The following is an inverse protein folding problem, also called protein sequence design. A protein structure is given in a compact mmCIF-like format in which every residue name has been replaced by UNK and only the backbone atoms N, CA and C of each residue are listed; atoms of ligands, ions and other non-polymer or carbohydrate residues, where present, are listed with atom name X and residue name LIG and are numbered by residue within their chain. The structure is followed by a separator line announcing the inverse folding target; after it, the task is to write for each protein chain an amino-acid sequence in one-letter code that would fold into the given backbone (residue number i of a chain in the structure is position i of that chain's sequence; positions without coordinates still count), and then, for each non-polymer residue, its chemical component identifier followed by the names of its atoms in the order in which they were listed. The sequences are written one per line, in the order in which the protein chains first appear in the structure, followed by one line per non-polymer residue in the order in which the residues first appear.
data_IF_121306624844
#
_entry.id   IF_121306624844
#
_cell.length_a   1.000
_cell.length_b   1.000
_cell.length_c   1.000
_cell.angle_alpha   90.00
_cell.angle_beta   90.00
_cell.angle_gamma   90.00
#
_symmetry.space_group_name_H-M   'P 1'
#
loop_
_entity.id
_entity.type
_entity.pdbx_description
1 polymer ?
#
# COMPACT_ATOMS: atom_id res chain seq x y z
N UNK A 1 37.01 -22.39 82.47
CA UNK A 1 37.32 -23.05 80.99
C UNK A 1 35.70 -23.40 80.76
N UNK A 2 34.71 -22.25 79.61
CA UNK A 2 33.85 -22.77 79.44
C UNK A 2 33.97 -23.13 78.14
N UNK A 3 33.49 -24.51 77.90
CA UNK A 3 33.34 -25.27 76.91
C UNK A 3 32.02 -24.75 75.92
N UNK A 4 32.59 -24.14 74.67
CA UNK A 4 31.81 -23.71 74.00
C UNK A 4 31.47 -24.92 72.72
N UNK A 5 30.31 -25.69 72.51
CA UNK A 5 30.05 -25.90 71.48
C UNK A 5 30.56 -25.86 70.04
N UNK A 6 30.73 -26.49 68.85
CA UNK A 6 31.14 -26.10 67.81
C UNK A 6 29.93 -26.34 67.03
N UNK A 7 29.89 -24.87 66.19
CA UNK A 7 29.00 -24.40 64.91
C UNK A 7 28.60 -25.70 64.02
N UNK A 8 26.63 -25.54 63.58
CA UNK A 8 26.64 -26.69 63.49
C UNK A 8 26.79 -26.61 61.65
N UNK A 9 27.11 -28.13 61.21
CA UNK A 9 27.56 -27.58 59.43
C UNK A 9 26.78 -26.81 58.39
N UNK A 10 27.15 -25.83 57.44
CA UNK A 10 26.22 -25.60 56.64
C UNK A 10 25.41 -26.09 55.99
N UNK A 11 24.06 -25.64 55.90
CA UNK A 11 23.01 -26.91 54.34
C UNK A 11 23.65 -27.11 52.84
N UNK A 12 23.24 -28.12 52.51
CA UNK A 12 23.60 -28.69 51.43
C UNK A 12 23.54 -27.31 50.21
N UNK A 13 24.32 -27.35 49.27
CA UNK A 13 23.61 -26.43 48.41
C UNK A 13 22.25 -27.06 47.64
N UNK A 14 21.24 -25.98 47.25
CA UNK A 14 20.06 -26.49 46.27
C UNK A 14 20.86 -26.85 45.19
N UNK A 15 19.57 -28.20 44.54
CA UNK A 15 19.86 -29.04 43.43
C UNK A 15 20.12 -28.19 42.16
N UNK A 16 20.87 -28.34 41.15
CA UNK A 16 20.96 -27.48 40.10
C UNK A 16 19.60 -27.36 39.58
N UNK A 17 19.15 -26.47 38.62
CA UNK A 17 17.86 -26.48 37.74
C UNK A 17 17.58 -27.42 36.75
N UNK A 18 16.77 -28.02 36.80
CA UNK A 18 16.34 -29.46 35.55
C UNK A 18 16.68 -28.27 34.12
N UNK A 19 17.49 -29.26 32.93
CA UNK A 19 18.02 -28.70 31.81
C UNK A 19 16.59 -27.83 31.16
N UNK A 20 16.85 -26.96 30.21
CA UNK A 20 15.40 -26.66 29.54
C UNK A 20 15.12 -27.63 28.42
N UNK A 21 13.90 -27.74 27.90
CA UNK A 21 13.35 -28.81 27.13
C UNK A 21 13.68 -28.37 25.88
N UNK A 22 14.22 -29.83 25.03
CA UNK A 22 15.05 -29.96 23.54
C UNK A 22 13.98 -28.68 22.53
N UNK A 23 14.62 -28.26 21.56
CA UNK A 23 13.92 -27.36 20.85
C UNK A 23 13.02 -28.16 20.16
N UNK A 24 11.84 -27.86 20.17
CA UNK A 24 11.04 -28.33 19.39
C UNK A 24 11.50 -28.50 17.58
N UNK A 25 10.60 -29.45 17.23
CA UNK A 25 10.88 -29.74 15.24
C UNK A 25 10.63 -28.50 15.03
N UNK A 26 11.55 -27.70 14.01
CA UNK A 26 11.27 -26.84 12.83
C UNK A 26 10.01 -27.02 12.41
N UNK A 27 9.05 -25.80 12.59
CA UNK A 27 8.07 -25.68 11.48
C UNK A 27 8.03 -26.25 10.22
N UNK A 28 7.03 -27.47 10.08
CA UNK A 28 7.02 -27.72 8.42
C UNK A 28 6.69 -27.11 7.65
N UNK A 29 7.53 -26.30 6.88
CA UNK A 29 7.09 -25.51 5.98
C UNK A 29 6.05 -26.28 4.93
N UNK A 30 5.21 -25.17 4.33
CA UNK A 30 4.30 -25.67 3.75
C UNK A 30 4.66 -26.70 2.69
N UNK A 31 4.05 -28.04 2.31
CA UNK A 31 4.14 -28.74 1.00
C UNK A 31 4.07 -28.41 -0.53
N UNK A 32 5.61 -28.81 -0.95
CA UNK A 32 5.91 -28.13 -2.42
C UNK A 32 4.41 -27.80 -3.28
N UNK A 33 3.77 -27.01 -3.69
CA UNK A 33 3.12 -27.11 -4.35
C UNK A 33 1.80 -25.65 -4.16
N UNK A 34 1.62 -25.76 -2.33
CA UNK A 34 0.72 -24.83 -2.18
C UNK A 34 1.08 -23.60 -2.31
N UNK A 35 0.35 -22.50 -2.83
CA UNK A 35 0.47 -20.63 -2.71
C UNK A 35 0.79 -20.68 -1.44
N UNK A 36 1.35 -19.97 -1.25
CA UNK A 36 1.92 -18.89 0.14
C UNK A 36 0.68 -19.09 0.81
N UNK A 37 0.19 -19.57 1.74
CA UNK A 37 -0.90 -19.67 2.86
C UNK A 37 -0.34 -18.53 3.91
N UNK A 38 -1.19 -17.19 3.16
CA UNK A 38 -1.63 -15.71 3.48
C UNK A 38 -1.75 -16.45 4.83
N UNK A 39 -1.56 -16.10 5.94
CA UNK A 39 -2.07 -16.12 7.38
C UNK A 39 -3.37 -15.95 7.65
N UNK A 40 -4.09 -16.82 8.10
CA UNK A 40 -5.85 -16.72 8.29
C UNK A 40 -6.26 -15.21 8.57
N UNK A 41 -6.80 -14.71 7.87
CA UNK A 41 -6.96 -13.19 7.61
C UNK A 41 -7.81 -13.04 9.24
N UNK A 42 -7.25 -11.82 9.78
CA UNK A 42 -7.64 -11.22 11.15
C UNK A 42 -9.41 -11.26 11.42
N UNK A 43 -9.75 -11.56 12.41
CA UNK A 43 -10.98 -11.27 12.37
C UNK A 43 -11.43 -10.02 12.06
N UNK A 44 -12.74 -10.42 11.12
CA UNK A 44 -13.00 -9.11 9.83
C UNK A 44 -13.98 -8.29 10.80
N UNK A 45 -12.99 -7.46 11.23
CA UNK A 45 -13.87 -6.15 11.73
C UNK A 45 -14.48 -5.33 10.43
N UNK A 46 -15.66 -4.75 10.08
CA UNK A 46 -16.27 -4.43 9.42
C UNK A 46 -15.25 -3.29 8.45
N UNK A 47 -15.01 -3.03 7.37
CA UNK A 47 -13.99 -2.01 7.11
C UNK A 47 -14.40 -0.45 7.22
N UNK A 48 -14.57 0.17 8.09
CA UNK A 48 -14.71 0.88 8.75
C UNK A 48 -14.45 2.31 7.66
N UNK A 49 -15.50 2.82 6.90
CA UNK A 49 -15.15 3.76 5.73
C UNK A 49 -14.62 5.27 6.91
N UNK A 50 -15.63 5.62 7.97
CA UNK A 50 -14.74 6.50 8.60
C UNK A 50 -13.96 6.54 8.81
N UNK A 51 -13.90 5.68 9.85
CA UNK A 51 -12.56 5.57 9.99
C UNK A 51 -11.19 5.66 8.84
N UNK A 52 -11.66 4.99 7.67
CA UNK A 52 -10.22 5.36 6.89
C UNK A 52 -10.17 6.42 6.37
N UNK A 53 -11.29 7.59 6.18
CA UNK A 53 -11.24 9.20 5.70
C UNK A 53 -10.73 9.69 6.55
N UNK A 54 -11.20 9.38 8.17
CA UNK A 54 -10.81 10.39 9.04
C UNK A 54 -9.27 10.29 9.40
N UNK A 55 -8.73 8.99 9.34
CA UNK A 55 -7.47 8.51 9.14
C UNK A 55 -6.38 9.19 8.16
N UNK A 56 -6.94 8.74 6.81
CA UNK A 56 -6.56 9.44 5.26
C UNK A 56 -6.53 11.61 5.65
N UNK A 57 -7.79 11.85 5.99
CA UNK A 57 -7.63 13.03 6.82
C UNK A 57 -6.51 13.98 7.45
N UNK A 58 -6.73 13.04 8.64
CA UNK A 58 -5.31 13.51 9.60
C UNK A 58 -4.13 13.25 8.85
N UNK A 59 -3.31 11.71 8.21
CA UNK A 59 -2.29 11.94 7.88
C UNK A 59 -1.53 12.76 6.30
N UNK A 60 -3.28 13.35 5.53
CA UNK A 60 -3.17 13.88 4.97
C UNK A 60 -2.63 15.08 5.62
N UNK A 61 -3.33 15.73 5.99
CA UNK A 61 -2.94 17.06 6.98
C UNK A 61 -1.39 17.13 7.77
N UNK A 62 -0.76 16.35 8.02
CA UNK A 62 0.62 15.86 8.69
C UNK A 62 1.47 15.99 7.95
N UNK A 63 1.05 15.92 6.57
CA UNK A 63 2.45 15.34 5.32
C UNK A 63 1.51 16.51 3.81
N UNK A 64 0.98 17.73 4.41
CA UNK A 64 0.49 17.98 2.99
C UNK A 64 1.72 18.68 2.11
N UNK A 65 2.92 19.30 2.41
CA UNK A 65 3.68 19.44 1.82
C UNK A 65 4.26 18.63 0.53
N UNK A 66 4.87 17.58 1.31
CA UNK A 66 5.51 16.62 0.48
C UNK A 66 4.51 15.59 0.04
N UNK A 67 3.18 15.41 -0.16
CA UNK A 67 1.72 15.42 -0.32
C UNK A 67 1.47 15.63 -1.92
N UNK A 68 1.41 16.67 -1.75
CA UNK A 68 0.75 17.55 -2.70
C UNK A 68 2.52 17.92 -4.16
N UNK A 69 3.62 17.57 -3.53
CA UNK A 69 4.55 17.76 -3.89
C UNK A 69 4.85 16.48 -4.81
N UNK A 70 4.34 15.44 -4.62
CA UNK A 70 4.77 13.94 -4.84
C UNK A 70 3.00 13.82 -6.15
N UNK A 71 2.00 14.71 -5.68
CA UNK A 71 1.03 14.69 -6.93
C UNK A 71 1.61 15.78 -8.27
N UNK A 72 2.13 17.32 -7.79
CA UNK A 72 2.10 18.32 -8.31
C UNK A 72 3.83 18.37 -9.48
N UNK A 73 4.33 17.61 -9.01
CA UNK A 73 5.44 17.12 -9.64
C UNK A 73 5.64 16.18 -11.40
N UNK A 74 4.57 15.37 -11.40
CA UNK A 74 4.30 14.42 -12.24
C UNK A 74 3.23 15.69 -13.09
N UNK A 75 2.68 15.98 -12.78
CA UNK A 75 1.81 17.23 -13.71
C UNK A 75 2.47 18.27 -14.36
N UNK A 76 3.24 19.14 -13.59
CA UNK A 76 4.17 19.88 -13.99
C UNK A 76 4.96 19.40 -15.22
N UNK A 77 5.38 17.93 -14.76
CA UNK A 77 6.32 17.69 -16.18
C UNK A 77 5.34 17.29 -17.09
N UNK A 78 3.79 16.97 -16.76
CA UNK A 78 3.06 16.91 -18.11
C UNK A 78 2.50 17.75 -18.65
N UNK A 79 2.31 19.24 -17.91
CA UNK A 79 1.97 20.56 -18.86
C UNK A 79 3.12 20.86 -19.53
N UNK A 80 4.83 20.55 -19.41
CA UNK A 80 5.48 20.87 -20.02
C UNK A 80 5.46 20.33 -21.27
N UNK A 81 5.39 19.05 -21.61
CA UNK A 81 5.48 18.04 -22.26
C UNK A 81 4.37 18.51 -23.45
N UNK A 82 3.09 18.83 -22.98
CA UNK A 82 1.84 18.90 -23.27
C UNK A 82 2.00 20.75 -24.13
N UNK A 83 2.67 21.10 -23.98
CA UNK A 83 3.34 22.66 -24.10
C UNK A 83 4.09 22.11 -25.55
N UNK A 84 4.84 21.30 -25.25
CA UNK A 84 6.19 20.95 -26.37
C UNK A 84 5.66 20.30 -27.39
N UNK A 85 4.56 19.59 -27.22
CA UNK A 85 3.92 18.70 -27.90
C UNK A 85 2.80 19.46 -29.19
N UNK A 86 2.37 20.31 -28.64
CA UNK A 86 1.45 21.75 -29.23
C UNK A 86 2.46 22.33 -30.24
N UNK A 87 3.21 23.22 -29.57
CA UNK A 87 4.32 23.97 -30.20
C UNK A 87 5.36 23.39 -31.17
N UNK A 88 5.98 22.54 -30.65
CA UNK A 88 7.07 22.07 -31.44
C UNK A 88 6.95 20.57 -32.19
N UNK A 89 6.04 19.72 -32.17
CA UNK A 89 5.55 18.27 -32.68
C UNK A 89 3.99 18.32 -32.93
N UNK A 90 4.06 19.00 -34.35
CA UNK A 90 3.09 18.98 -34.77
C UNK A 90 2.40 17.44 -35.54
N UNK A 91 1.01 17.37 -35.47
CA UNK A 91 0.84 16.23 -36.22
C UNK A 91 0.38 15.10 -35.39
N UNK A 92 -0.12 13.74 -36.14
CA UNK A 92 -0.43 12.63 -35.43
C UNK A 92 1.14 11.77 -34.45
N UNK A 93 2.12 12.46 -34.89
CA UNK A 93 3.44 11.83 -34.55
C UNK A 93 3.67 12.70 -32.98
N UNK A 94 3.64 13.80 -33.07
CA UNK A 94 3.56 14.88 -31.92
C UNK A 94 2.37 13.68 -30.75
N UNK A 95 1.12 13.92 -31.28
CA UNK A 95 0.16 13.54 -30.36
C UNK A 95 0.24 11.90 -29.68
N UNK A 96 1.13 10.84 -30.84
CA UNK A 96 1.37 9.77 -30.49
C UNK A 96 2.71 10.10 -28.74
N UNK A 97 3.52 10.63 -29.41
CA UNK A 97 4.74 11.02 -28.14
C UNK A 97 4.23 12.00 -27.08
N UNK A 98 3.57 12.52 -27.11
CA UNK A 98 2.63 13.24 -26.22
C UNK A 98 2.02 12.59 -25.13
N UNK A 99 1.17 11.34 -25.82
CA UNK A 99 0.31 10.27 -25.12
C UNK A 99 1.23 9.21 -24.39
N UNK A 100 2.60 8.76 -25.01
CA UNK A 100 3.19 7.63 -24.93
C UNK A 100 3.75 8.03 -23.58
N UNK A 101 4.31 9.42 -23.30
CA UNK A 101 4.99 10.14 -22.49
C UNK A 101 4.32 10.57 -21.22
N UNK A 102 3.18 10.75 -21.54
CA UNK A 102 1.71 11.18 -20.58
C UNK A 102 1.56 9.98 -19.79
N UNK A 103 1.22 9.01 -20.80
CA UNK A 103 1.29 7.35 -19.83
C UNK A 103 2.31 6.92 -18.67
N UNK A 104 3.39 7.22 -19.31
CA UNK A 104 4.81 6.85 -18.65
C UNK A 104 4.89 7.73 -17.16
N UNK A 105 4.67 9.36 -17.33
CA UNK A 105 4.39 10.08 -16.22
C UNK A 105 3.64 10.39 -15.06
N UNK A 106 2.55 9.29 -15.63
CA UNK A 106 1.09 9.19 -14.90
C UNK A 106 1.91 7.67 -13.95
N UNK A 107 2.82 6.71 -14.61
CA UNK A 107 2.71 5.53 -13.91
C UNK A 107 3.89 6.19 -12.92
N UNK A 108 5.05 6.68 -13.01
CA UNK A 108 5.83 7.54 -12.14
C UNK A 108 5.16 8.30 -10.98
N UNK A 109 3.81 8.81 -11.04
CA UNK A 109 3.05 9.98 -10.64
C UNK A 109 2.90 8.90 -9.47
N UNK A 110 1.66 7.37 -9.95
CA UNK A 110 1.03 6.67 -9.37
C UNK A 110 2.42 6.15 -8.33
N UNK A 111 3.87 5.42 -8.88
CA UNK A 111 4.37 5.14 -7.85
C UNK A 111 4.44 5.94 -6.26
N UNK A 112 5.02 7.25 -6.63
CA UNK A 112 4.78 7.98 -5.99
C UNK A 112 3.93 8.19 -5.03
N UNK A 113 2.71 8.41 -5.46
CA UNK A 113 1.17 8.41 -4.26
C UNK A 113 1.34 7.37 -3.49
N UNK A 114 1.30 5.99 -4.01
CA UNK A 114 0.94 4.39 -3.86
C UNK A 114 2.14 4.78 -2.17
N UNK A 115 3.69 5.04 -2.36
CA UNK A 115 4.88 4.82 -1.61
C UNK A 115 4.20 6.06 -0.70
N UNK A 116 3.94 7.41 -0.98
CA UNK A 116 3.60 8.09 -0.11
C UNK A 116 2.43 7.84 1.14
N UNK A 117 1.50 6.91 0.68
CA UNK A 117 0.61 6.71 1.79
C UNK A 117 1.38 5.35 2.48
N UNK A 118 1.99 4.66 1.78
CA UNK A 118 3.08 3.37 2.54
C UNK A 118 3.62 4.08 3.97
N UNK A 119 4.53 4.87 3.77
CA UNK A 119 5.31 6.09 4.74
C UNK A 119 4.71 6.50 5.90
N UNK A 120 3.53 7.21 4.94
CA UNK A 120 2.16 8.07 5.97
C UNK A 120 1.79 6.69 7.27
N UNK A 121 1.42 5.67 6.43
CA UNK A 121 0.64 4.46 7.32
C UNK A 121 1.67 3.82 8.03
N UNK A 122 3.31 3.58 7.78
CA UNK A 122 3.89 3.18 8.63
C UNK A 122 4.31 4.13 9.91
N UNK A 123 4.22 4.95 9.57
CA UNK A 123 4.60 6.61 10.51
C UNK A 123 6.13 6.89 10.01
N UNK A 124 6.50 6.77 8.60
CA UNK A 124 7.44 7.33 8.58
C UNK A 124 6.88 9.25 7.89
N UNK A 125 7.91 9.59 7.93
CA UNK A 125 8.18 11.08 7.34
C UNK A 125 7.90 10.95 5.96
N UNK A 126 7.08 11.29 5.19
CA UNK A 126 6.97 11.78 3.62
C UNK A 126 7.80 12.22 2.64
N UNK A 127 8.59 11.58 2.30
CA UNK A 127 10.04 12.21 1.69
C UNK A 127 9.36 12.09 -0.17
N UNK A 128 9.96 13.37 -1.04
CA UNK A 128 9.40 12.87 -1.91
C UNK A 128 10.04 12.35 -3.07
N UNK A 129 11.69 12.35 -2.51
CA UNK A 129 12.71 11.93 -3.03
C UNK A 129 12.44 10.44 -2.85
N UNK A 130 11.88 9.54 -1.84
CA UNK A 130 12.07 8.20 -1.69
C UNK A 130 10.76 7.69 -2.23
N UNK A 131 9.86 8.69 -2.38
CA UNK A 131 8.58 8.10 -2.95
C UNK A 131 8.72 7.64 -4.21
N UNK A 132 9.58 8.23 -4.71
CA UNK A 132 9.70 7.83 -6.40
C UNK A 132 11.08 6.92 -6.78
N UNK A 133 11.66 6.27 -5.62
CA UNK A 133 12.83 5.39 -5.70
C UNK A 133 12.05 4.10 -5.44
N UNK A 134 12.45 2.89 -6.59
CA UNK A 134 12.44 1.47 -6.96
C UNK A 134 13.72 0.93 -7.47
N UNK A 135 13.75 0.13 -6.69
CA UNK A 135 14.66 -0.75 -7.19
C UNK A 135 14.33 -1.91 -8.31
N UNK A 136 13.13 -1.83 -8.32
CA UNK A 136 12.38 -2.57 -9.18
C UNK A 136 11.17 -1.85 -10.41
N UNK A 137 11.81 -1.08 -11.30
CA UNK A 137 11.32 -0.61 -12.12
C UNK A 137 10.59 -1.10 -13.38
N UNK A 138 11.11 -2.04 -13.91
CA UNK A 138 10.81 -2.85 -14.94
C UNK A 138 9.56 -3.69 -14.42
N UNK A 139 9.47 -4.14 -13.29
CA UNK A 139 8.42 -4.82 -12.69
C UNK A 139 7.06 -3.92 -12.40
N UNK A 140 7.91 -2.50 -12.11
CA UNK A 140 6.55 -1.58 -11.56
C UNK A 140 5.88 -0.88 -13.07
N UNK A 141 6.48 -0.58 -13.73
CA UNK A 141 6.18 -0.79 -15.14
C UNK A 141 5.48 -1.42 -15.72
N UNK A 142 5.45 -2.75 -15.59
CA UNK A 142 4.88 -4.22 -16.25
C UNK A 142 3.41 -4.16 -15.01
N UNK A 143 3.82 -4.17 -13.79
CA UNK A 143 2.44 -3.64 -12.71
C UNK A 143 1.35 -2.45 -13.26
N UNK A 144 1.98 -1.52 -13.80
CA UNK A 144 1.18 -0.03 -14.06
C UNK A 144 0.32 -0.60 -15.28
N UNK A 145 1.43 -1.13 -16.15
CA UNK A 145 0.37 -1.47 -17.64
C UNK A 145 -0.20 -2.04 -17.18
N UNK A 146 -0.30 -3.10 -16.74
CA UNK A 146 -1.52 -4.67 -16.57
C UNK A 146 -2.68 -3.66 -15.34
N UNK A 147 -2.43 -2.93 -14.54
CA UNK A 147 -3.75 -2.26 -14.10
C UNK A 147 -4.21 -1.03 -14.11
N UNK A 148 -3.19 -0.21 -15.01
CA UNK A 148 -3.55 0.27 -15.90
C UNK A 148 -5.00 0.50 -17.45
N UNK A 149 -4.69 -1.07 -17.69
CA UNK A 149 -5.19 -1.34 -18.90
C UNK A 149 -6.64 -1.96 -17.79
N UNK A 150 -6.34 -2.02 -16.75
CA UNK A 150 -7.57 -3.02 -15.97
C UNK A 150 -8.60 -1.34 -15.84
N UNK A 151 -8.31 -0.57 -15.06
CA UNK A 151 -8.36 0.65 -15.15
C UNK A 151 -9.24 0.79 -16.28
N UNK A 152 -8.71 1.25 -17.19
CA UNK A 152 -9.01 1.55 -18.33
C UNK A 152 -10.54 0.91 -19.23
N UNK A 153 -10.35 -0.80 -19.24
CA UNK A 153 -11.35 -1.12 -19.81
C UNK A 153 -12.63 -0.75 -18.87
N UNK A 154 -12.37 -0.79 -17.63
CA UNK A 154 -13.25 -0.49 -16.69
C UNK A 154 -13.71 0.85 -16.98
N UNK A 155 -13.65 1.91 -17.19
CA UNK A 155 -14.09 3.19 -17.60
C UNK A 155 -14.47 2.84 -19.38
N UNK A 156 -13.82 2.24 -19.78
CA UNK A 156 -14.59 2.54 -21.75
C UNK A 156 -16.13 1.30 -21.17
N UNK A 157 -16.18 0.58 -20.43
CA UNK A 157 -17.70 -0.14 -19.97
C UNK A 157 -18.54 1.11 -19.30
N UNK A 158 -17.96 1.71 -18.78
CA UNK A 158 -18.80 2.67 -17.98
C UNK A 158 -18.18 3.15 -16.69
N UNK A 159 -18.14 4.13 -15.68
CA UNK A 159 -17.43 4.65 -14.87
C UNK A 159 -18.06 3.47 -13.77
N UNK A 160 -18.96 2.92 -13.65
CA UNK A 160 -19.11 1.90 -12.57
C UNK A 160 -18.31 0.64 -12.52
N UNK A 161 -17.74 0.22 -14.16
CA UNK A 161 -16.45 -0.64 -14.05
C UNK A 161 -15.64 0.19 -13.72
N UNK A 162 -14.77 1.07 -13.88
CA UNK A 162 -14.02 1.21 -12.99
C UNK A 162 -13.62 1.20 -11.38
N UNK A 163 -14.98 1.93 -10.77
CA UNK A 163 -15.14 1.69 -9.47
C UNK A 163 -15.59 -0.05 -9.37
N UNK A 164 -15.91 -0.74 -9.75
CA UNK A 164 -15.40 -2.25 -9.75
C UNK A 164 -13.94 -2.49 -9.63
N UNK A 165 -13.35 -2.43 -10.58
CA UNK A 165 -11.82 -3.05 -10.71
C UNK A 165 -11.29 -2.18 -9.45
N UNK A 166 -11.42 -0.96 -8.82
CA UNK A 166 -10.88 -0.30 -7.53
C UNK A 166 -11.28 -1.15 -6.57
N UNK A 167 -12.77 -1.72 -6.23
CA UNK A 167 -13.38 -2.21 -5.40
C UNK A 167 -12.51 -3.54 -4.98
N UNK A 168 -12.66 -4.02 -5.67
CA UNK A 168 -11.44 -5.81 -5.60
C UNK A 168 -9.75 -5.87 -6.11
N UNK A 169 -9.80 -4.93 -6.87
CA UNK A 169 -7.87 -5.05 -7.16
C UNK A 169 -7.18 -3.53 -6.98
N UNK A 170 -8.20 -2.32 -5.95
CA UNK A 170 -7.58 -1.64 -5.40
C UNK A 170 -6.30 -1.51 -4.53
N UNK A 171 -6.13 -2.50 -3.34
CA UNK A 171 -5.17 -3.11 -2.72
C UNK A 171 -3.68 -4.08 -3.85
N UNK A 172 -4.02 -3.94 -5.18
CA UNK A 172 -3.01 -4.82 -5.68
C UNK A 172 -1.49 -3.85 -5.31
N UNK A 173 -1.69 -2.73 -5.87
CA UNK A 173 -0.58 -2.17 -5.69
C UNK A 173 0.12 -1.82 -4.30
N UNK A 174 -0.49 -2.08 -3.23
CA UNK A 174 0.01 -2.13 -2.19
C UNK A 174 0.86 -3.11 -1.75
N UNK A 175 0.07 -4.52 -2.33
CA UNK A 175 1.08 -5.87 -2.31
C UNK A 175 1.96 -6.34 -2.80
N UNK A 176 2.29 -5.01 -4.30
CA UNK A 176 3.46 -5.25 -5.20
C UNK A 176 3.97 -4.42 -4.99
N UNK A 177 3.91 -3.24 -3.54
CA UNK A 177 5.04 -2.20 -3.58
C UNK A 177 5.63 -2.80 -2.02
N UNK A 178 4.67 -3.14 -0.93
CA UNK A 178 4.64 -3.50 0.50
C UNK A 178 5.43 -5.08 0.50
N UNK A 179 4.78 -5.90 -0.13
CA UNK A 179 5.13 -7.25 0.26
C UNK A 179 6.37 -7.60 -0.98
N UNK A 180 6.55 -7.26 -2.09
CA UNK A 180 7.62 -7.05 -3.34
C UNK A 180 6.99 -8.45 -3.89
N UNK A 181 5.42 -8.46 -4.30
CA UNK A 181 4.90 -9.67 -4.88
C UNK A 181 5.03 -9.36 -6.42
N UNK A 182 5.33 -10.67 -6.77
CA UNK A 182 4.91 -10.34 -8.52
C UNK A 182 3.65 -9.87 -8.78
N UNK A 183 3.89 -9.83 -10.22
CA UNK A 183 2.47 -8.84 -10.75
C UNK A 183 1.20 -9.42 -10.17
N UNK A 184 0.93 -11.41 -11.11
CA UNK A 184 -0.20 -12.19 -11.15
C UNK A 184 -0.31 -12.22 -9.97
N UNK A 185 0.41 -12.24 -8.64
CA UNK A 185 0.05 -12.89 -6.96
C UNK A 185 -0.69 -11.96 -6.45
N UNK A 186 0.07 -10.55 -6.77
CA UNK A 186 -0.03 -8.66 -5.73
C UNK A 186 -1.80 -8.90 -6.40
N UNK A 187 -2.43 -9.45 -7.59
CA UNK A 187 -3.80 -8.78 -8.52
C UNK A 187 -4.45 -10.28 -7.61
N UNK A 188 -3.96 -11.06 -7.91
CA UNK A 188 -4.64 -12.27 -7.21
C UNK A 188 -4.92 -12.05 -5.20
N UNK A 189 -4.32 -11.64 -4.37
CA UNK A 189 -3.78 -11.26 -3.19
C UNK A 189 -4.71 -10.30 -3.15
N UNK A 190 -5.05 -9.05 -4.04
CA UNK A 190 -6.21 -8.00 -4.04
C UNK A 190 -7.32 -8.73 -3.85
N UNK A 191 -7.73 -9.62 -4.87
CA UNK A 191 -9.20 -9.50 -4.97
C UNK A 191 -9.68 -10.88 -3.57
N UNK A 192 -8.50 -11.82 -3.56
CA UNK A 192 -8.75 -13.21 -2.56
C UNK A 192 -9.41 -11.84 -1.06
N UNK A 193 -8.18 -10.42 -0.93
CA UNK A 193 -8.59 -10.08 0.10
C UNK A 193 -9.62 -9.66 0.29
N UNK A 194 -10.08 -8.74 -0.63
CA UNK A 194 -11.47 -8.04 -0.47
C UNK A 194 -12.31 -8.90 -0.92
N UNK A 195 -12.51 -10.14 -1.23
CA UNK A 195 -13.86 -11.22 -1.28
C UNK A 195 -13.82 -11.43 -0.08
N UNK A 196 -13.41 -11.75 0.78
CA UNK A 196 -13.39 -12.46 2.18
C UNK A 196 -13.36 -11.83 3.22
N UNK A 197 -13.41 -10.02 2.87
CA UNK A 197 -13.94 -9.16 3.72
C UNK A 197 -15.37 -8.56 3.07
N UNK A 198 -16.47 -8.37 3.49
CA UNK A 198 -17.80 -8.17 3.03
C UNK A 198 -17.92 -6.81 2.88
N UNK A 199 -17.56 -6.16 3.41
CA UNK A 199 -17.21 -4.46 3.93
C UNK A 199 -15.79 -3.65 2.76
N UNK A 200 -15.01 -4.61 2.85
CA UNK A 200 -13.88 -3.96 2.18
C UNK A 200 -14.16 -3.46 0.21
N UNK A 201 -14.87 -4.20 0.09
CA UNK A 201 -15.23 -3.83 -1.39
C UNK A 201 -15.80 -2.53 -1.70
N UNK A 202 -17.02 -2.60 -0.70
CA UNK A 202 -17.69 -0.43 -0.95
C UNK A 202 -16.53 0.00 0.09
N UNK A 203 -16.37 -0.34 0.56
CA UNK A 203 -15.00 1.00 1.74
C UNK A 203 -13.87 1.29 -0.11
N UNK A 204 -13.40 0.52 -0.32
CA UNK A 204 -12.56 0.72 -1.49
C UNK A 204 -13.25 1.38 -2.37
N UNK A 205 -13.79 1.29 -3.16
CA UNK A 205 -15.26 1.99 -4.34
C UNK A 205 -16.16 3.38 -3.60
N UNK A 206 -16.45 3.46 -1.99
CA UNK A 206 -16.24 5.04 -1.60
C UNK A 206 -14.94 5.67 -1.58
N UNK A 207 -13.97 5.08 -1.43
CA UNK A 207 -12.22 6.42 -1.69
C UNK A 207 -12.08 6.00 -2.88
N UNK A 208 -12.22 5.19 -3.98
CA UNK A 208 -12.13 5.35 -5.01
C UNK A 208 -13.44 6.82 -5.78
N UNK A 209 -14.68 6.92 -5.33
CA UNK A 209 -15.34 7.91 -5.45
C UNK A 209 -15.20 8.93 -5.34
N UNK A 210 -14.73 8.87 -3.89
CA UNK A 210 -13.89 10.31 -2.74
C UNK A 210 -12.29 11.31 -4.15
N UNK A 211 -11.30 9.87 -4.14
CA UNK A 211 -10.66 10.41 -5.34
C UNK A 211 -11.02 10.81 -6.69
N UNK A 212 -11.97 10.24 -7.05
CA UNK A 212 -12.67 10.84 -8.25
C UNK A 212 -12.92 12.23 -8.17
N UNK A 213 -14.22 12.50 -7.04
CA UNK A 213 -14.90 13.78 -6.89
C UNK A 213 -13.91 14.94 -7.31
N UNK A 214 -12.50 14.95 -6.49
CA UNK A 214 -11.30 16.03 -7.05
C UNK A 214 -11.73 16.61 -8.07
N UNK A 215 -11.36 15.43 -8.96
CA UNK A 215 -11.77 16.01 -10.74
C UNK A 215 -12.43 16.99 -11.10
N UNK A 216 -13.73 16.70 -10.60
CA UNK A 216 -14.91 17.94 -10.58
C UNK A 216 -14.62 19.59 -10.09
N UNK A 217 -13.39 19.66 -9.42
CA UNK A 217 -12.90 21.01 -8.40
C UNK A 217 -11.70 21.15 -9.28
N UNK A 218 -11.48 22.20 -9.69
CA UNK A 218 -10.10 22.12 -10.02
C UNK A 218 -8.94 21.60 -9.62
N UNK A 219 -8.98 22.02 -8.29
CA UNK A 219 -7.43 22.06 -7.47
C UNK A 219 -8.07 20.94 -6.20
N UNK A 220 -9.14 20.21 -6.19
CA UNK A 220 -9.99 19.29 -5.26
C UNK A 220 -8.98 18.21 -5.34
N UNK A 221 -8.61 17.56 -6.78
CA UNK A 221 -7.82 16.40 -6.72
C UNK A 221 -6.42 16.09 -6.08
N UNK A 222 -5.89 17.30 -5.74
CA UNK A 222 -4.72 17.47 -4.96
C UNK A 222 -4.82 17.02 -3.74
N UNK A 223 -5.79 17.29 -3.07
CA UNK A 223 -6.32 16.60 -1.83
C UNK A 223 -6.95 15.08 -1.82
N UNK A 224 -8.27 15.22 -2.63
CA UNK A 224 -8.84 13.81 -2.29
C UNK A 224 -8.25 12.68 -3.27
N UNK A 225 -7.06 12.55 -4.09
CA UNK A 225 -6.16 11.33 -4.57
C UNK A 225 -5.18 11.09 -2.97
N UNK A 226 -4.59 11.60 -2.93
CA UNK A 226 -3.79 11.61 -1.25
C UNK A 226 -4.40 11.15 -0.26
N UNK A 227 -5.59 11.58 -0.04
CA UNK A 227 -6.45 11.40 1.02
C UNK A 227 -6.88 10.18 1.26
N UNK A 228 -8.19 9.41 -0.35
CA UNK A 228 -8.76 8.15 -0.68
C UNK A 228 -7.13 7.07 -0.73
N UNK A 229 -5.86 7.30 -1.30
CA UNK A 229 -4.73 6.18 -1.09
C UNK A 229 -4.41 6.13 0.24
N UNK A 230 -4.45 7.26 0.61
CA UNK A 230 -3.94 6.95 2.27
C UNK A 230 -5.12 6.33 3.00
N UNK A 231 -6.10 6.49 2.72
CA UNK A 231 -7.55 5.72 3.37
C UNK A 231 -7.65 4.13 2.94
N UNK A 232 -7.11 3.85 1.52
CA UNK A 232 -7.10 2.40 1.16
C UNK A 232 -5.55 1.89 1.48
N UNK A 233 -4.18 2.46 2.14
CA UNK A 233 -3.25 2.14 2.74
C UNK A 233 -3.89 1.78 4.11
N UNK A 234 -4.50 2.47 4.55
CA UNK A 234 -5.18 1.77 5.84
C UNK A 234 -5.45 0.67 6.24
N UNK A 235 -6.93 0.81 5.12
CA UNK A 235 -7.32 -0.60 4.92
C UNK A 235 -6.45 -1.79 4.57
N UNK A 236 -5.74 -1.50 3.46
CA UNK A 236 -4.99 -2.68 3.57
C UNK A 236 -3.85 -3.35 4.38
N UNK A 237 -3.61 -2.35 5.34
CA UNK A 237 -2.87 -2.52 6.30
C UNK A 237 -3.34 -3.44 7.55
N UNK A 238 -5.37 -2.89 7.90
CA UNK A 238 -5.90 -3.46 8.71
C UNK A 238 -6.50 -4.84 8.14
N UNK A 239 -6.48 -5.00 6.92
CA UNK A 239 -7.31 -6.43 5.92
C UNK A 239 -6.12 -7.13 6.09
N UNK A 240 -4.33 -6.90 6.44
CA UNK A 240 -3.21 -7.98 6.32
C UNK A 240 -2.78 -7.87 7.57
N UNK A 241 -3.77 -6.95 9.37
CA UNK A 241 -3.04 -7.61 10.42
C UNK A 241 -1.79 -6.58 10.73
N UNK A 242 -1.47 -5.92 9.81
CA UNK A 242 -0.03 -5.05 9.92
C UNK A 242 -0.11 -3.71 10.87
N UNK A 243 0.42 -3.38 11.70
CA UNK A 243 -0.11 -2.24 12.60
C UNK A 243 -0.11 -0.77 11.30
N UNK A 244 -0.80 -0.06 12.13
CA UNK A 244 -1.09 0.88 11.69
C UNK A 244 -0.44 2.12 12.34
N UNK A 245 -0.04 3.36 11.89
CA UNK A 245 0.73 4.53 12.85
C UNK A 245 -0.57 4.98 13.69
N UNK A 246 -0.51 6.14 14.22
CA UNK A 246 -1.22 6.59 14.92
C UNK A 246 -1.44 8.21 14.24
#
# INVERSE_FOLDING_TARGET
MTDVPPPPPPPPPPPPPPPPPPPGPPPSGPPPGQPPSFGAPPPSGSADIGAALSYGWKKFTENVGPLILIVLAPVAVLLVIDLIGIFVIKGWVGFLFVAAFGVFVAMVGYLGIFQGALMATRGETVDFAKAFQTDRWGEWIGFAIVYGLMVAIGLAVCYVGALVVIAFWGLAPFYFLDRRMKIGDAISASFQTTRSNSGLPVALAVLGLVGGVGGFVCIGWLVTIPLAIIGAAYLYRHATGQPVAP
#
